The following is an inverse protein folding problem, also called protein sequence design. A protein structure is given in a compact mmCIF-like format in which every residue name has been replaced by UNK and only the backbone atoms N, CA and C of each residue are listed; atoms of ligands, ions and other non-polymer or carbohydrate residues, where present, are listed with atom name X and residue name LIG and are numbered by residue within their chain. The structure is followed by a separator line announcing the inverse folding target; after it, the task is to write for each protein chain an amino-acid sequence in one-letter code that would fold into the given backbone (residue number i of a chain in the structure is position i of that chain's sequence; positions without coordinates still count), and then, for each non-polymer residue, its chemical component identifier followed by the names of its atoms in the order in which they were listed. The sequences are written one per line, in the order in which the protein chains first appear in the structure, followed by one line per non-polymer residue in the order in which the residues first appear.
data_IF_867111078014
#
_entry.id   IF_867111078014
#
_cell.length_a   1.000
_cell.length_b   1.000
_cell.length_c   1.000
_cell.angle_alpha   90.00
_cell.angle_beta   90.00
_cell.angle_gamma   90.00
#
_symmetry.space_group_name_H-M   'P 1'
#
loop_
_entity.id
_entity.type
_entity.pdbx_description
1 polymer ?
#
# COMPACT_ATOMS: atom_id res chain seq x y z
N UNK A 1 6.71 -6.36 -16.64
CA UNK A 1 5.69 -5.86 -15.86
C UNK A 1 6.06 -3.87 -16.10
N UNK A 2 5.08 -3.35 -16.27
CA UNK A 2 5.45 -1.97 -17.12
C UNK A 2 5.26 -0.97 -15.22
N UNK A 3 5.17 -1.16 -14.92
CA UNK A 3 5.48 -0.48 -13.34
C UNK A 3 6.54 -1.36 -12.18
N UNK A 4 7.26 -0.39 -11.88
CA UNK A 4 8.34 -1.29 -10.41
C UNK A 4 6.98 -1.77 -9.79
N UNK A 5 6.29 -0.59 -9.20
CA UNK A 5 5.28 -0.75 -7.98
C UNK A 5 4.12 0.15 -7.89
N UNK A 6 3.47 -0.03 -6.98
CA UNK A 6 2.18 0.68 -7.14
C UNK A 6 1.89 0.84 -5.71
N UNK A 7 1.88 2.39 -5.64
CA UNK A 7 1.59 3.09 -4.26
C UNK A 7 0.60 3.37 -4.16
N UNK A 8 -0.11 2.56 -2.44
CA UNK A 8 -1.64 2.72 -1.94
C UNK A 8 -1.57 3.27 -0.84
N UNK A 9 -2.07 4.67 -0.95
CA UNK A 9 -1.76 5.88 0.60
C UNK A 9 -3.28 6.66 0.64
N UNK A 10 -3.74 7.22 1.53
CA UNK A 10 -4.65 8.00 1.85
C UNK A 10 -3.95 9.11 1.18
N UNK A 11 -4.58 10.38 0.46
CA UNK A 11 -4.15 11.23 -0.10
C UNK A 11 -4.23 12.65 1.23
N UNK A 12 -5.29 12.21 2.27
CA UNK A 12 -5.64 13.05 3.27
C UNK A 12 -4.55 12.82 4.34
N UNK A 13 -3.79 11.72 4.28
CA UNK A 13 -3.26 11.52 5.54
C UNK A 13 -1.88 11.64 4.86
N UNK A 14 -1.21 11.57 3.50
CA UNK A 14 -0.22 11.14 3.00
C UNK A 14 0.32 11.89 1.65
N UNK A 15 -0.86 12.67 1.13
CA UNK A 15 -0.52 13.25 -0.13
C UNK A 15 0.63 13.70 -0.24
N UNK A 16 1.30 15.07 0.62
CA UNK A 16 2.70 15.34 0.31
C UNK A 16 3.80 13.86 0.75
N UNK A 17 3.32 13.29 1.44
CA UNK A 17 4.80 12.00 1.96
C UNK A 17 4.99 11.42 0.21
N UNK A 18 4.14 10.99 -0.59
CA UNK A 18 3.73 10.17 -1.41
C UNK A 18 5.22 10.36 -2.53
N UNK A 19 4.57 11.48 -3.49
CA UNK A 19 5.17 11.72 -4.07
C UNK A 19 6.63 12.05 -3.66
N UNK A 20 7.03 12.48 -2.57
CA UNK A 20 8.38 12.45 -1.94
C UNK A 20 8.99 10.88 -1.68
N UNK A 21 8.52 9.71 -1.61
CA UNK A 21 8.92 8.96 -1.38
C UNK A 21 8.85 8.17 -3.17
N UNK A 22 8.33 9.03 -3.81
CA UNK A 22 8.69 7.78 -5.08
C UNK A 22 9.88 8.44 -6.11
N UNK A 23 10.20 9.83 -5.55
CA UNK A 23 11.37 10.46 -6.15
C UNK A 23 12.29 9.77 -4.91
N UNK A 24 12.07 10.03 -3.97
CA UNK A 24 13.72 9.50 -3.27
C UNK A 24 13.57 7.84 -4.05
N UNK A 25 12.28 6.92 -4.30
CA UNK A 25 12.85 5.48 -4.56
C UNK A 25 13.67 6.02 -6.46
N UNK A 26 13.01 6.35 -6.65
CA UNK A 26 13.48 7.06 -8.32
C UNK A 26 15.50 7.15 -7.96
N UNK A 27 15.67 8.27 -7.11
CA UNK A 27 16.90 8.76 -7.63
C UNK A 27 17.86 7.55 -6.67
N UNK A 28 17.34 6.57 -5.92
CA UNK A 28 18.00 5.81 -4.90
C UNK A 28 17.98 4.24 -5.93
N UNK A 29 17.77 3.91 -6.57
CA UNK A 29 17.34 2.49 -7.20
C UNK A 29 17.38 2.72 -8.60
N UNK A 30 18.27 3.79 -9.12
CA UNK A 30 18.45 4.48 -10.24
C UNK A 30 18.74 3.17 -11.36
N UNK A 31 19.37 1.82 -10.94
CA UNK A 31 19.25 0.74 -11.98
C UNK A 31 17.73 0.43 -12.23
N UNK A 32 17.10 1.12 -11.37
CA UNK A 32 15.62 0.27 -11.29
C UNK A 32 14.60 1.81 -12.39
N UNK A 33 15.34 1.73 -13.57
CA UNK A 33 14.74 3.16 -14.21
C UNK A 33 13.35 2.70 -14.16
N UNK A 34 12.84 1.34 -14.33
CA UNK A 34 11.13 1.56 -14.41
C UNK A 34 10.65 1.66 -13.25
N UNK A 35 11.23 2.54 -12.00
CA UNK A 35 10.26 2.93 -10.97
C UNK A 35 9.91 3.98 -11.30
N UNK A 36 10.56 4.48 -12.59
CA UNK A 36 9.94 6.22 -12.88
C UNK A 36 8.38 5.89 -13.87
N UNK A 37 7.87 4.70 -13.89
CA UNK A 37 6.39 4.33 -14.31
C UNK A 37 5.78 3.94 -12.80
N UNK A 38 6.25 4.33 -11.71
CA UNK A 38 5.17 4.13 -10.57
C UNK A 38 4.57 4.90 -10.61
N UNK A 39 2.66 4.23 -10.14
CA UNK A 39 1.53 4.70 -10.15
C UNK A 39 1.33 5.31 -8.83
N UNK A 40 0.81 6.22 -9.07
CA UNK A 40 0.42 6.99 -7.43
C UNK A 40 -1.19 7.06 -7.19
N UNK A 41 -1.72 6.54 -6.72
CA UNK A 41 -3.52 6.18 -6.46
C UNK A 41 -3.46 7.16 -5.85
N UNK A 42 -4.20 8.11 -5.46
CA UNK A 42 -4.96 9.00 -4.56
C UNK A 42 -6.30 8.31 -4.07
N UNK A 43 -6.48 8.57 -2.60
CA UNK A 43 -7.47 8.47 -2.01
C UNK A 43 -8.56 9.18 -2.88
N UNK A 44 -9.67 8.32 -3.90
CA UNK A 44 -10.27 9.65 -4.85
C UNK A 44 -11.93 9.67 -4.36
N UNK A 45 -12.15 10.46 -3.09
CA UNK A 45 -13.37 10.44 -3.18
C UNK A 45 -13.66 11.47 -4.32
N UNK A 46 -13.13 12.09 -4.68
CA UNK A 46 -13.92 13.02 -5.37
C UNK A 46 -13.70 12.82 -7.30
N UNK A 47 -12.85 11.45 -7.51
CA UNK A 47 -12.63 10.72 -8.32
C UNK A 47 -14.00 9.83 -8.67
N UNK A 48 -14.69 9.75 -7.76
CA UNK A 48 -15.49 8.48 -7.92
C UNK A 48 -16.74 8.07 -8.20
N UNK A 49 -16.95 9.49 -9.10
CA UNK A 49 -17.81 9.76 -10.38
C UNK A 49 -17.39 9.37 -11.34
N UNK A 50 -16.32 8.89 -12.00
CA UNK A 50 -15.85 8.83 -13.40
C UNK A 50 -15.88 7.09 -13.13
N UNK A 51 -16.55 7.44 -14.47
CA UNK A 51 -17.04 5.46 -14.91
C UNK A 51 -15.59 4.90 -15.11
N UNK A 52 -15.07 3.79 -14.73
CA UNK A 52 -13.76 3.37 -15.24
C UNK A 52 -12.81 3.33 -14.37
N UNK A 53 -12.87 4.33 -13.91
CA UNK A 53 -11.64 4.42 -12.73
C UNK A 53 -11.12 3.49 -11.68
N UNK A 54 -11.97 2.41 -11.20
CA UNK A 54 -11.50 0.77 -10.97
C UNK A 54 -10.71 0.30 -11.78
N UNK A 55 -11.38 0.53 -12.98
CA UNK A 55 -10.51 -0.66 -14.03
C UNK A 55 -9.44 -0.32 -14.54
N UNK A 56 -9.13 1.31 -14.58
CA UNK A 56 -7.72 1.60 -14.64
C UNK A 56 -6.69 1.64 -13.67
N UNK A 57 -7.28 1.57 -12.45
CA UNK A 57 -6.54 1.30 -11.15
C UNK A 57 -6.32 -0.31 -10.99
N UNK A 58 -7.18 -1.08 -11.36
CA UNK A 58 -6.78 -2.42 -11.32
C UNK A 58 -6.09 -2.79 -12.82
N UNK A 59 -6.08 -2.41 -13.73
CA UNK A 59 -5.11 -2.42 -14.82
C UNK A 59 -3.69 -2.04 -13.86
N UNK A 60 -3.54 -1.12 -13.45
CA UNK A 60 -2.21 -0.61 -12.67
C UNK A 60 -1.70 -1.60 -11.77
N UNK A 61 -2.50 -2.16 -11.28
CA UNK A 61 -2.07 -3.37 -10.25
C UNK A 61 -1.81 -4.42 -10.97
N UNK A 62 -2.65 -4.69 -11.93
CA UNK A 62 -2.14 -5.74 -12.72
C UNK A 62 -0.69 -5.96 -13.40
N UNK A 63 -0.46 -4.04 -13.93
CA UNK A 63 0.80 -3.99 -14.29
C UNK A 63 1.98 -3.94 -13.46
N UNK A 64 1.98 -4.17 -11.93
CA UNK A 64 2.67 -3.70 -10.98
C UNK A 64 3.45 -4.56 -10.61
N UNK A 65 5.02 -4.56 -10.23
CA UNK A 65 5.47 -5.65 -9.36
C UNK A 65 4.93 -5.92 -7.68
N UNK A 66 5.46 -4.74 -7.75
CA UNK A 66 5.26 -4.95 -5.78
C UNK A 66 4.13 -3.71 -5.35
N UNK A 67 3.63 -4.08 -4.41
CA UNK A 67 2.63 -3.51 -3.70
C UNK A 67 3.14 -2.37 -2.90
N UNK A 68 3.62 -1.15 -2.41
CA UNK A 68 3.81 -0.46 -1.20
C UNK A 68 2.71 0.59 -0.65
N UNK A 69 2.47 -0.51 0.42
CA UNK A 69 1.53 0.27 1.54
C UNK A 69 2.04 1.28 2.10
N UNK A 70 1.22 2.16 1.77
CA UNK A 70 1.43 3.84 3.08
C UNK A 70 1.01 3.76 4.43
N UNK A 71 1.01 3.00 5.54
CA UNK A 71 0.23 2.69 6.16
C UNK A 71 0.13 3.52 7.53
N UNK A 72 -1.43 4.32 7.79
CA UNK A 72 -2.04 4.99 8.51
C UNK A 72 -3.16 4.67 9.00
N UNK A 73 -3.72 5.29 9.85
CA UNK A 73 -5.12 4.79 10.45
C UNK A 73 -6.36 5.29 9.33
N UNK A 74 -5.75 6.39 9.08
CA UNK A 74 -6.58 7.13 7.80
C UNK A 74 -6.79 6.59 6.82
N UNK A 75 -5.51 5.88 5.84
CA UNK A 75 -5.45 4.85 5.08
C UNK A 75 -5.96 3.49 5.48
N UNK A 76 -5.97 2.96 6.61
CA UNK A 76 -6.73 1.49 6.91
C UNK A 76 -8.35 1.83 6.49
N UNK A 77 -9.00 2.64 7.01
CA UNK A 77 -10.21 2.93 6.81
C UNK A 77 -11.01 4.01 5.83
N UNK A 78 -9.79 4.33 4.37
CA UNK A 78 -10.58 4.31 3.24
C UNK A 78 -10.58 3.07 2.23
N UNK A 79 -11.71 2.80 1.89
CA UNK A 79 -12.91 2.22 0.85
C UNK A 79 -11.57 1.95 -0.50
N UNK A 80 -11.55 3.04 -1.00
CA UNK A 80 -10.26 2.51 -1.81
C UNK A 80 -9.09 2.14 -1.72
N UNK A 81 -8.27 2.06 -0.55
CA UNK A 81 -7.07 1.44 -0.45
C UNK A 81 -7.76 0.36 -0.03
N UNK A 82 -8.90 0.02 0.42
CA UNK A 82 -8.70 -1.62 1.14
C UNK A 82 -9.58 -2.63 -0.23
N UNK A 83 -9.91 -1.78 -1.28
CA UNK A 83 -10.37 -2.65 -2.42
C UNK A 83 -9.01 -3.07 -3.14
N UNK A 84 -8.07 -1.83 -2.70
CA UNK A 84 -6.81 -2.11 -3.75
C UNK A 84 -5.98 -3.17 -2.86
N UNK A 85 -6.02 -3.06 -1.58
CA UNK A 85 -5.34 -4.04 -0.82
C UNK A 85 -6.35 -5.66 -0.81
N UNK A 86 -7.53 -5.41 -1.06
CA UNK A 86 -8.16 -6.81 -1.34
C UNK A 86 -7.65 -7.23 -2.79
N UNK A 87 -7.58 -6.83 -3.83
CA UNK A 87 -7.29 -7.32 -4.73
C UNK A 87 -5.78 -7.34 -5.62
N UNK A 88 -5.00 -6.82 -4.21
CA UNK A 88 -3.66 -7.77 -4.59
C UNK A 88 -3.51 -9.10 -3.55
N UNK A 89 -4.58 -8.95 -2.18
CA UNK A 89 -3.99 -9.99 -1.59
C UNK A 89 -4.74 -11.29 -2.40
N UNK A 90 -5.84 -11.54 -3.09
CA UNK A 90 -6.84 -11.82 -3.83
C UNK A 90 -5.64 -12.57 -5.24
N UNK A 91 -5.10 -12.03 -6.16
CA UNK A 91 -4.68 -12.03 -7.18
C UNK A 91 -2.85 -12.03 -7.12
N UNK A 92 -2.78 -11.87 -6.10
CA UNK A 92 -1.18 -11.80 -5.93
C UNK A 92 -0.34 -12.13 -4.30
N UNK A 93 0.65 -12.26 -4.39
CA UNK A 93 1.73 -12.67 -3.42
C UNK A 93 1.63 -11.75 -2.17
N UNK A 94 1.04 -12.11 -0.95
CA UNK A 94 1.56 -11.08 0.33
C UNK A 94 2.90 -10.60 0.43
N UNK A 95 3.85 -11.65 -0.15
CA UNK A 95 5.59 -11.61 -0.61
C UNK A 95 5.90 -10.16 -1.05
N UNK A 96 5.18 -9.97 -2.10
CA UNK A 96 5.15 -8.86 -3.06
C UNK A 96 4.62 -7.57 -2.32
N UNK A 97 3.97 -7.24 -0.86
CA UNK A 97 3.55 -6.42 -0.50
C UNK A 97 4.02 -5.77 0.74
N UNK A 98 4.54 -4.18 0.57
CA UNK A 98 5.53 -4.16 1.09
C UNK A 98 4.77 -2.50 2.16
N UNK A 99 5.11 -2.48 3.48
CA UNK A 99 4.66 -2.03 4.26
C UNK A 99 5.55 -0.81 5.00
N UNK A 100 4.91 0.84 4.70
CA UNK A 100 5.84 1.83 4.61
C UNK A 100 4.71 2.60 5.98
N UNK A 101 5.26 2.26 7.24
CA UNK A 101 4.31 3.51 8.81
C UNK A 101 4.83 4.63 8.88
N UNK A 102 3.16 5.44 8.39
CA UNK A 102 3.49 6.95 8.45
C UNK A 102 3.04 7.30 9.79
N UNK A 103 2.15 6.55 10.20
CA UNK A 103 1.10 7.08 11.10
C UNK A 103 0.61 6.12 12.25
N UNK A 104 0.14 6.18 13.15
CA UNK A 104 -0.49 5.30 14.21
C UNK A 104 0.27 3.89 14.55
N UNK A 105 -0.49 2.94 14.78
CA UNK A 105 0.47 1.87 15.69
C UNK A 105 0.19 0.50 14.70
N UNK A 106 1.43 0.18 14.32
CA UNK A 106 1.65 -1.53 13.90
C UNK A 106 2.23 -2.64 14.89
N UNK A 107 1.60 -3.63 15.33
CA UNK A 107 2.15 -4.73 16.43
C UNK A 107 2.21 -6.18 15.84
N UNK A 108 2.66 -6.77 16.05
CA UNK A 108 3.14 -8.24 15.58
C UNK A 108 2.93 -9.63 16.85
N UNK A 109 2.05 -10.00 16.97
CA UNK A 109 2.01 -11.39 18.07
C UNK A 109 2.38 -12.77 17.41
N UNK A 110 3.64 -12.86 17.90
CA UNK A 110 4.33 -14.27 17.40
C UNK A 110 3.26 -15.45 18.25
N UNK A 111 2.52 -15.52 19.13
CA UNK A 111 1.42 -16.17 19.29
C UNK A 111 0.21 -16.68 18.77
N UNK A 112 0.01 -15.65 18.22
CA UNK A 112 -1.55 -15.96 17.02
C UNK A 112 -0.72 -16.19 15.71
N UNK A 113 0.58 -15.41 15.17
CA UNK A 113 1.02 -15.63 13.86
C UNK A 113 0.34 -14.72 13.27
N UNK A 114 -0.21 -13.89 13.79
CA UNK A 114 -0.70 -12.80 13.17
C UNK A 114 -1.11 -11.14 13.67
N UNK A 115 -0.89 -10.28 13.03
CA UNK A 115 -1.15 -8.52 13.88
C UNK A 115 -1.71 -8.67 15.11
N UNK A 116 -1.59 -7.75 16.25
CA UNK A 116 -2.46 -7.75 17.55
C UNK A 116 -3.18 -6.79 17.11
N UNK A 117 -4.49 -6.86 17.32
CA UNK A 117 -5.77 -6.64 16.29
C UNK A 117 -5.82 -5.13 16.97
N UNK A 118 -5.78 -5.19 18.91
CA UNK A 118 -6.13 -4.68 19.26
C UNK A 118 -5.11 -3.41 20.44
N UNK A 119 -3.75 -3.38 18.95
CA UNK A 119 -3.19 -2.14 19.41
C UNK A 119 -2.83 -1.98 18.07
N UNK A 120 -2.89 -2.26 16.74
CA UNK A 120 -2.90 -2.18 15.35
C UNK A 120 -3.65 -1.14 14.86
N UNK A 121 -3.50 -0.05 14.36
CA UNK A 121 -4.65 1.15 14.06
C UNK A 121 -4.35 1.31 12.14
N UNK A 122 -2.85 0.78 12.34
CA UNK A 122 -2.60 1.70 11.07
C UNK A 122 -2.70 0.44 9.64
N UNK A 123 -3.07 -0.68 10.00
CA UNK A 123 -3.82 -1.49 8.92
C UNK A 123 -5.30 -2.32 8.41
N UNK A 124 -5.49 -2.22 7.47
CA UNK A 124 -6.77 -2.89 6.91
C UNK A 124 -6.88 -4.23 7.94
N UNK A 125 -8.11 -4.32 8.28
CA UNK A 125 -8.03 -6.24 8.86
C UNK A 125 -8.45 -6.97 7.51
N UNK A 126 -8.22 -6.98 6.29
CA UNK A 126 -8.13 -7.63 5.28
C UNK A 126 -6.68 -8.35 5.27
N UNK A 127 -5.30 -7.33 6.23
CA UNK A 127 -3.95 -7.96 6.41
C UNK A 127 -4.54 -9.44 7.77
N UNK A 128 -5.36 -9.97 8.39
CA UNK A 128 -5.42 -10.56 9.15
C UNK A 128 -5.19 -11.57 8.36
N UNK A 129 -4.31 -12.51 9.02
CA UNK A 129 -3.84 -13.92 8.50
C UNK A 129 -3.36 -13.57 7.21
N UNK A 130 -2.54 -13.06 6.73
CA UNK A 130 -2.16 -12.43 5.14
C UNK A 130 -0.34 -13.03 5.10
N UNK A 131 0.04 -12.80 6.09
CA UNK A 131 1.61 -12.91 6.18
C UNK A 131 1.66 -14.42 7.06
N UNK A 132 2.48 -15.11 6.81
CA UNK A 132 2.88 -16.56 7.27
C UNK A 132 4.06 -16.20 8.71
N UNK A 133 4.73 -15.18 8.55
CA UNK A 133 5.72 -14.50 9.75
C UNK A 133 5.74 -12.84 9.30
N UNK A 134 6.63 -12.38 10.60
CA UNK A 134 6.28 -10.65 10.71
C UNK A 134 7.11 -10.14 9.67
N UNK A 135 6.29 -9.37 9.05
CA UNK A 135 6.57 -8.39 8.09
C UNK A 135 7.51 -7.70 8.05
N UNK A 136 8.78 -7.55 7.48
CA UNK A 136 9.39 -6.08 8.07
C UNK A 136 8.20 -5.15 7.30
N UNK A 137 8.68 -3.77 7.87
CA UNK A 137 8.50 -2.32 7.12
C UNK A 137 9.07 -1.40 7.44
N UNK A 138 9.06 -0.36 7.01
CA UNK A 138 9.96 0.67 7.30
C UNK A 138 8.97 1.64 7.79
N UNK A 139 9.44 2.33 9.09
CA UNK A 139 9.11 3.54 9.99
C UNK A 139 9.03 4.37 9.52
N UNK A 140 8.04 5.45 9.05
CA UNK A 140 8.93 6.90 8.99
C UNK A 140 7.56 7.63 10.01
N UNK A 141 7.42 7.43 11.14
CA UNK A 141 6.63 7.89 12.19
C UNK A 141 7.40 8.90 13.11
#
# INVERSE_FOLDING_TARGET
MPYKAFISYSHAADGNLAPAIQYALHRIAKPWYRLRSMRIFRDQTNLSASPGLWSSIESALRDSEFFLFMASPTAAQSIWVQKEVDWWLSNRSAQSFLIILTEGELAWDNTLQDFDWSITTALPHRLSKAFTEEPLYIDLR
#
